data_IF_222639382097
#
_entry.id   IF_222639382097
#
_cell.length_a   1.000
_cell.length_b   1.000
_cell.length_c   1.000
_cell.angle_alpha   90.00
_cell.angle_beta   90.00
_cell.angle_gamma   90.00
#
_symmetry.space_group_name_H-M   'P 1'
#
loop_
_entity.id
_entity.type
_entity.pdbx_description
1 polymer ?
#
# COMPACT_ATOMS: atom_id res chain seq x y z
N UNK A 1 -14.67 9.89 -6.64
CA UNK A 1 -15.86 8.68 -5.52
C UNK A 1 -15.57 7.29 -5.16
N UNK A 2 -14.44 7.05 -5.41
CA UNK A 2 -13.16 6.41 -4.84
C UNK A 2 -13.12 6.55 -3.27
N UNK A 3 -12.60 7.94 -2.96
CA UNK A 3 -12.26 9.07 -1.79
C UNK A 3 -13.42 8.95 -0.79
N UNK A 4 -14.24 8.97 -0.84
CA UNK A 4 -15.84 8.75 0.04
C UNK A 4 -16.15 7.68 0.72
N UNK A 5 -15.56 6.34 0.36
CA UNK A 5 -15.89 5.18 1.51
C UNK A 5 -14.23 4.38 1.32
N UNK A 6 -13.28 4.37 1.22
CA UNK A 6 -11.83 4.02 1.13
C UNK A 6 -12.25 2.47 2.14
N UNK A 7 -11.71 1.48 1.66
CA UNK A 7 -12.07 0.09 2.02
C UNK A 7 -11.33 0.30 3.76
N UNK A 8 -11.54 -0.74 4.77
CA UNK A 8 -10.93 -0.28 5.77
C UNK A 8 -9.98 -0.87 6.11
N UNK A 9 -8.74 0.04 6.26
CA UNK A 9 -7.68 -0.06 6.56
C UNK A 9 -6.31 0.51 5.44
N UNK A 10 -7.02 1.48 4.78
CA UNK A 10 -6.64 2.18 3.24
C UNK A 10 -5.65 3.58 4.12
N UNK A 11 -7.14 4.08 4.57
CA UNK A 11 -6.91 5.60 5.09
C UNK A 11 -5.60 5.31 6.13
N UNK A 12 -5.30 4.43 6.95
CA UNK A 12 -4.07 4.11 7.82
C UNK A 12 -3.20 4.10 6.98
N UNK A 13 -3.13 3.32 5.68
CA UNK A 13 -2.49 2.97 4.80
C UNK A 13 -1.77 4.34 4.26
N UNK A 14 -2.64 4.84 3.66
CA UNK A 14 -2.07 6.40 3.12
C UNK A 14 -1.46 7.27 4.34
N UNK A 15 -2.03 7.23 5.48
CA UNK A 15 -1.49 7.73 6.69
C UNK A 15 0.30 7.51 6.80
N UNK A 16 0.14 6.10 6.76
CA UNK A 16 1.64 5.35 7.13
C UNK A 16 2.18 6.06 5.68
N UNK A 17 1.73 5.69 4.51
CA UNK A 17 3.10 5.96 3.37
C UNK A 17 3.23 7.42 3.49
N UNK A 18 2.62 8.50 4.30
CA UNK A 18 3.48 9.82 4.36
C UNK A 18 4.29 9.93 5.33
N UNK A 19 4.18 8.75 6.76
CA UNK A 19 5.21 8.70 6.98
C UNK A 19 6.53 8.30 6.87
N UNK A 20 6.38 7.48 5.59
CA UNK A 20 7.53 7.22 4.82
C UNK A 20 8.08 8.41 3.92
N UNK A 21 7.31 9.15 3.39
CA UNK A 21 7.79 10.66 2.22
C UNK A 21 8.58 11.50 3.44
N UNK A 22 8.10 11.32 4.81
CA UNK A 22 8.75 12.37 6.06
C UNK A 22 9.64 11.74 6.76
N UNK A 23 9.89 10.66 6.34
CA UNK A 23 11.51 9.98 6.90
C UNK A 23 12.52 10.45 5.77
N UNK A 24 11.96 10.37 4.62
CA UNK A 24 12.72 10.33 2.93
C UNK A 24 12.85 11.59 2.87
N UNK A 25 12.24 12.44 2.92
CA UNK A 25 12.35 13.95 2.60
C UNK A 25 13.76 14.29 2.62
N UNK A 26 13.78 15.23 1.44
CA UNK A 26 15.08 16.14 1.50
C UNK A 26 14.81 17.60 1.41
N UNK A 27 13.52 17.89 1.23
CA UNK A 27 13.43 19.28 2.18
C UNK A 27 12.97 19.48 3.35
N UNK A 28 13.22 18.43 4.15
CA UNK A 28 12.98 18.75 5.78
C UNK A 28 13.42 17.53 6.93
N UNK A 29 14.55 18.24 7.22
CA UNK A 29 15.89 17.23 8.12
C UNK A 29 15.20 16.88 9.85
N UNK A 30 14.74 15.81 9.82
CA UNK A 30 14.30 16.35 11.09
C UNK A 30 14.88 14.71 11.68
N UNK A 31 15.51 15.15 12.92
CA UNK A 31 16.05 14.05 13.82
C UNK A 31 15.23 13.09 14.47
N UNK A 32 14.01 13.05 14.47
CA UNK A 32 12.90 12.28 15.44
C UNK A 32 11.51 12.52 14.57
N UNK A 33 11.33 11.35 14.50
CA UNK A 33 9.42 11.32 14.16
C UNK A 33 8.75 10.29 14.79
N UNK A 34 8.04 11.25 15.98
CA UNK A 34 6.47 10.79 16.74
C UNK A 34 5.32 10.52 15.92
N UNK A 35 4.62 9.36 16.33
CA UNK A 35 3.59 9.02 15.41
C UNK A 35 2.72 9.03 16.81
N UNK A 36 1.37 9.28 16.39
CA UNK A 36 0.17 9.38 17.17
C UNK A 36 -1.07 8.84 16.72
N UNK A 37 -0.94 6.85 16.80
CA UNK A 37 -1.61 6.19 15.88
C UNK A 37 -3.22 6.35 16.65
N UNK A 38 -4.30 6.07 15.85
CA UNK A 38 -5.63 6.12 16.30
C UNK A 38 -5.32 4.71 16.89
N UNK A 39 -6.79 4.74 17.85
CA UNK A 39 -6.69 3.51 18.81
C UNK A 39 -7.30 2.00 17.90
N UNK A 40 -6.45 1.56 16.86
CA UNK A 40 -6.73 -0.09 16.15
C UNK A 40 -5.60 -0.63 16.05
N UNK A 41 -6.01 -2.51 16.45
CA UNK A 41 -5.43 -3.28 16.02
C UNK A 41 -4.92 -3.71 14.96
N UNK A 42 -5.57 -2.66 14.09
CA UNK A 42 -5.40 -2.99 12.53
C UNK A 42 -3.99 -2.30 12.23
N UNK A 43 -3.25 -0.67 12.40
CA UNK A 43 -1.74 -0.48 12.48
C UNK A 43 -1.19 -2.07 12.82
N UNK A 44 -0.93 -2.60 13.46
CA UNK A 44 -0.64 -4.23 13.48
C UNK A 44 -0.53 -5.20 12.21
N UNK A 45 -1.93 -5.43 11.61
CA UNK A 45 -2.40 -5.87 10.06
C UNK A 45 -1.50 -5.57 9.39
N UNK A 46 -1.38 -4.14 9.36
CA UNK A 46 -0.83 -3.45 8.22
C UNK A 46 0.64 -3.68 7.76
N UNK A 47 1.40 -4.45 8.82
CA UNK A 47 2.52 -5.01 8.51
C UNK A 47 2.92 -5.74 7.82
N UNK A 48 1.00 -7.07 7.99
CA UNK A 48 1.14 -8.17 6.79
C UNK A 48 0.19 -7.69 5.90
N UNK A 49 -0.22 -6.54 5.45
CA UNK A 49 -0.61 -6.20 4.62
C UNK A 49 0.43 -6.22 2.68
N UNK A 50 1.51 -6.39 3.11
CA UNK A 50 2.61 -6.05 2.20
C UNK A 50 2.71 -7.34 1.26
N UNK A 51 2.77 -8.14 2.14
CA UNK A 51 2.42 -10.05 1.33
C UNK A 51 1.05 -10.31 0.77
N UNK A 52 0.19 -9.85 1.11
CA UNK A 52 -1.40 -9.77 0.71
C UNK A 52 -1.76 -8.99 -0.83
N UNK A 53 -0.50 -7.50 -0.87
CA UNK A 53 -0.89 -6.66 -1.60
C UNK A 53 0.51 -7.28 -3.01
N UNK A 54 1.74 -8.27 -2.50
CA UNK A 54 1.77 -8.86 -3.39
C UNK A 54 1.27 -9.94 -4.25
N UNK A 55 0.83 -10.68 -3.76
CA UNK A 55 0.48 -11.87 -4.12
C UNK A 55 -1.03 -11.32 -5.09
N UNK A 56 -1.88 -10.34 -4.79
CA UNK A 56 -2.88 -9.53 -5.61
C UNK A 56 -2.18 -9.04 -6.85
N UNK A 57 -1.14 -8.63 -6.98
CA UNK A 57 -0.63 -7.48 -8.00
C UNK A 57 -0.14 -8.96 -8.79
N UNK A 58 0.46 -9.58 -8.22
CA UNK A 58 1.00 -10.98 -9.17
C UNK A 58 -0.17 -11.40 -9.66
N UNK A 59 -1.28 -11.60 -9.48
CA UNK A 59 -2.71 -11.99 -10.38
C UNK A 59 -3.44 -10.92 -11.06
N UNK A 60 -3.32 -9.84 -10.47
CA UNK A 60 -3.80 -8.67 -11.88
C UNK A 60 -2.89 -8.27 -12.73
N UNK A 61 -1.38 -8.65 -12.50
CA UNK A 61 -0.58 -8.42 -13.59
C UNK A 61 -0.39 -9.87 -14.72
N UNK A 62 -0.82 -10.68 -14.45
CA UNK A 62 -0.97 -11.90 -14.82
C UNK A 62 -2.07 -11.84 -15.45
N UNK A 63 -3.11 -11.75 -14.86
CA UNK A 63 -4.80 -11.10 -15.54
C UNK A 63 -4.37 -9.90 -17.12
N UNK A 64 -3.67 -9.08 -16.60
CA UNK A 64 -3.78 -8.03 -17.77
C UNK A 64 -2.89 -8.56 -19.03
N UNK A 65 -1.87 -9.63 -18.42
CA UNK A 65 -0.91 -10.16 -19.63
C UNK A 65 -1.79 -10.97 -20.86
N UNK A 66 -3.02 -12.01 -20.11
CA UNK A 66 -3.58 -12.57 -20.84
C UNK A 66 -4.49 -11.74 -21.51
N UNK A 67 -5.20 -10.84 -20.70
CA UNK A 67 -6.30 -9.66 -21.24
C UNK A 67 -5.70 -9.22 -22.94
N UNK A 68 -4.46 -8.38 -22.93
CA UNK A 68 -3.50 -8.12 -23.82
C UNK A 68 -3.03 -8.65 -24.95
N UNK A 69 -3.02 -10.30 -24.69
CA UNK A 69 -2.61 -11.48 -25.37
C UNK A 69 -4.14 -11.15 -26.28
N UNK A 70 -5.23 -11.56 -25.59
CA UNK A 70 -6.61 -11.85 -26.49
C UNK A 70 -7.36 -10.88 -27.23
N UNK A 71 -6.86 -9.08 -26.54
CA UNK A 71 -7.46 -8.09 -27.23
C UNK A 71 -6.26 -7.53 -28.61
N UNK A 72 -5.12 -8.59 -28.18
CA UNK A 72 -4.29 -8.28 -29.16
C UNK A 72 -4.69 -9.09 -30.86
N UNK A 73 -5.03 -10.48 -30.19
CA UNK A 73 -5.65 -11.01 -31.65
C UNK A 73 -6.58 -10.48 -32.15
N UNK A 74 -7.76 -9.46 -31.37
CA UNK A 74 -9.17 -8.98 -31.49
C UNK A 74 -8.65 -8.01 -32.16
N UNK A 75 -7.89 -7.36 -31.99
CA UNK A 75 -8.00 -5.87 -32.37
C UNK A 75 -6.97 -6.27 -33.71
N UNK A 76 -6.47 -7.08 -34.04
CA UNK A 76 -5.78 -7.60 -35.45
C UNK A 76 -6.61 -7.64 -36.13
N UNK A 77 -7.98 -7.95 -36.09
CA UNK A 77 -9.00 -7.90 -36.83
C UNK A 77 -10.03 -6.90 -36.73
N UNK A 78 -10.28 -5.72 -35.99
CA UNK A 78 -10.93 -5.20 -35.75
C UNK A 78 -10.36 -3.65 -35.55
N UNK A 79 -9.20 -3.21 -35.56
CA UNK A 79 -8.37 -2.17 -35.84
C UNK A 79 -8.67 -0.80 -34.71
N UNK A 80 -9.23 -1.33 -33.49
CA UNK A 80 -9.65 -0.15 -32.61
C UNK A 80 -8.97 -0.76 -30.99
N UNK A 81 -7.87 -0.19 -31.24
CA UNK A 81 -6.99 -0.22 -29.52
C UNK A 81 -6.48 0.12 -28.64
N UNK A 82 -6.65 1.59 -29.33
CA UNK A 82 -5.94 2.00 -28.07
C UNK A 82 -6.19 2.91 -26.86
N UNK A 83 -7.25 3.00 -26.41
CA UNK A 83 -7.97 3.43 -24.83
C UNK A 83 -8.04 2.95 -23.93
N UNK A 84 -8.05 1.61 -24.00
CA UNK A 84 -8.52 0.82 -23.13
C UNK A 84 -7.41 0.29 -22.40
N UNK A 85 -6.47 -0.57 -23.23
CA UNK A 85 -5.19 -1.17 -22.90
C UNK A 85 -4.30 0.06 -22.00
N UNK A 86 -4.45 1.40 -22.87
CA UNK A 86 -3.40 2.13 -22.25
C UNK A 86 -4.25 2.68 -20.90
N UNK A 87 -5.10 2.58 -20.50
CA UNK A 87 -6.25 3.32 -19.11
C UNK A 87 -5.58 1.81 -18.27
N UNK A 88 -5.51 0.34 -18.62
CA UNK A 88 -4.81 -0.97 -17.76
C UNK A 88 -3.75 -0.26 -17.52
N UNK A 89 -2.86 -0.17 -17.97
CA UNK A 89 -1.42 0.06 -18.15
C UNK A 89 -1.11 1.32 -16.89
N UNK A 90 -2.01 1.92 -16.92
CA UNK A 90 -1.77 3.37 -15.96
C UNK A 90 -2.04 3.20 -14.81
N UNK A 91 -3.22 2.22 -14.64
CA UNK A 91 -3.72 1.38 -13.64
C UNK A 91 -2.45 0.46 -12.74
N UNK A 92 -2.49 -0.09 -13.44
CA UNK A 92 -1.46 -1.39 -13.02
C UNK A 92 0.44 -0.83 -12.65
N UNK A 93 0.74 0.46 -13.22
CA UNK A 93 1.69 0.87 -12.81
C UNK A 93 1.86 1.97 -11.39
N UNK A 94 0.63 2.12 -11.69
CA UNK A 94 -0.03 2.98 -9.95
C UNK A 94 0.22 2.14 -9.14
N UNK A 95 -0.39 1.42 -9.33
CA UNK A 95 -0.21 -0.22 -8.45
C UNK A 95 0.96 -0.70 -8.13
N UNK A 96 1.94 -0.50 -8.98
CA UNK A 96 3.15 -1.23 -8.75
C UNK A 96 4.21 0.21 -7.80
N UNK A 97 3.70 0.84 -7.94
CA UNK A 97 4.43 2.14 -7.04
C UNK A 97 3.60 2.21 -5.86
N UNK A 98 2.41 1.90 -5.74
CA UNK A 98 1.77 1.27 -3.79
C UNK A 98 2.79 0.15 -3.36
N UNK A 99 3.30 -0.87 -4.27
CA UNK A 99 3.45 -2.01 -3.97
C UNK A 99 4.99 -1.51 -3.30
N UNK A 100 5.55 -0.80 -4.01
CA UNK A 100 7.13 -0.16 -3.61
C UNK A 100 6.97 0.60 -2.37
N UNK A 101 6.28 1.58 -2.14
CA UNK A 101 6.01 2.10 -1.05
C UNK A 101 5.68 1.20 0.13
N UNK A 102 4.69 0.46 0.24
CA UNK A 102 4.15 -0.64 1.43
C UNK A 102 5.00 -1.15 1.77
N UNK A 103 6.08 -1.76 0.80
CA UNK A 103 7.48 -2.80 1.21
C UNK A 103 8.52 -1.77 1.80
N UNK A 104 8.75 -0.98 1.23
CA UNK A 104 9.32 0.47 1.89
C UNK A 104 9.26 0.99 3.56
N UNK A 105 7.76 0.69 3.50
CA UNK A 105 7.27 0.92 4.90
C UNK A 105 7.55 0.02 5.80
N UNK A 106 6.96 -1.23 5.52
CA UNK A 106 7.74 -2.50 5.99
C UNK A 106 8.81 -2.25 6.48
N UNK A 107 9.76 -1.73 5.40
CA UNK A 107 11.21 -2.33 5.92
C UNK A 107 11.93 -1.60 6.89
N UNK A 108 11.37 -0.23 7.08
CA UNK A 108 11.20 0.61 8.17
C UNK A 108 10.72 0.38 9.13
N UNK A 109 9.32 0.11 9.29
CA UNK A 109 9.04 -0.27 10.56
C UNK A 109 9.77 -2.00 10.98
N UNK A 110 10.39 -2.53 9.97
CA UNK A 110 11.31 -3.81 10.66
C UNK A 110 12.50 -3.29 11.19
N UNK A 111 12.88 -2.06 10.48
CA UNK A 111 14.31 -1.46 11.33
C UNK A 111 14.70 -1.05 12.86
N UNK A 112 15.20 -2.04 13.64
CA UNK A 112 15.41 -1.88 15.09
C UNK A 112 16.32 -0.46 15.26
N UNK A 113 17.01 -0.09 14.18
CA UNK A 113 17.73 1.58 14.53
C UNK A 113 17.00 2.79 14.65
N UNK A 114 16.28 2.41 13.56
CA UNK A 114 15.41 3.49 12.82
C UNK A 114 14.34 3.71 13.41
N UNK A 115 13.54 2.17 13.90
CA UNK A 115 12.12 2.60 14.53
C UNK A 115 11.67 1.94 15.66
N UNK A 116 10.46 2.71 16.81
CA UNK A 116 10.22 1.95 17.83
C UNK A 116 9.14 2.08 18.62
N UNK A 117 8.33 1.11 18.94
CA UNK A 117 6.98 0.65 19.04
C UNK A 117 7.03 0.93 20.56
N UNK A 118 6.10 2.04 21.07
CA UNK A 118 5.42 2.13 22.42
C UNK A 118 4.07 1.82 22.41
N UNK A 119 3.63 0.81 23.18
CA UNK A 119 2.43 0.66 23.27
C UNK A 119 2.08 1.34 24.81
N UNK A 120 0.75 1.91 24.46
CA UNK A 120 -0.12 2.61 25.67
C UNK A 120 -1.64 1.96 25.66
N UNK A 121 -1.60 1.56 26.87
CA UNK A 121 -2.93 1.34 27.80
C UNK A 121 -3.29 1.56 29.30
N UNK A 122 -3.87 0.66 29.46
CA UNK A 122 -4.64 1.25 30.81
C UNK A 122 -4.78 -0.51 31.82
N UNK A 123 -4.93 -0.37 32.83
CA UNK A 123 -4.53 -1.66 34.17
C UNK A 123 -5.60 -2.69 34.01
N UNK A 124 -6.50 -2.54 32.89
CA UNK A 124 -7.37 -3.54 32.83
C UNK A 124 -7.17 -5.43 32.42
N UNK A 125 -7.93 -6.09 32.85
CA UNK A 125 -7.32 -7.40 32.40
C UNK A 125 -7.70 -7.64 30.89
N UNK A 126 -8.88 -7.10 30.60
CA UNK A 126 -9.08 -6.87 28.67
C UNK A 126 -8.09 -6.38 28.46
N UNK A 127 -7.52 -5.00 28.67
CA UNK A 127 -6.84 -4.52 27.98
C UNK A 127 -4.92 -4.83 27.97
N UNK A 128 -4.93 -5.85 28.88
CA UNK A 128 -3.93 -6.15 28.98
C UNK A 128 -3.68 -7.37 28.53
N UNK A 129 -4.47 -8.44 28.07
CA UNK A 129 -4.70 -9.86 27.60
C UNK A 129 -4.75 -9.50 25.83
N UNK A 130 -4.98 -8.12 25.01
CA UNK A 130 -5.11 -7.76 24.42
C UNK A 130 -3.79 -7.54 23.32
#
# INVERSE_FOLDING_TARGET
QILRNPPPGIDELVALAGVLRLARSKEYEFDRIVIDTAPTGHTLRLLSFPDFLDQFLDKVIKLRERLDGVLGVVAGLFGKRDNLVQQADVAVQTLIKYREEIIALRDLFADADATEFCVVTIPTQLAIAE
#
